data_IF_156092366095
#
_entry.id   IF_156092366095
#
_cell.length_a   1.000
_cell.length_b   1.000
_cell.length_c   1.000
_cell.angle_alpha   90.00
_cell.angle_beta   90.00
_cell.angle_gamma   90.00
#
_symmetry.space_group_name_H-M   'P 1'
#
loop_
_entity.id
_entity.type
_entity.pdbx_description
1 polymer ?
#
# COMPACT_ATOMS: atom_id res chain seq x y z
N UNK A 1 -3.21 -19.77 17.03
CA UNK A 1 -2.77 -18.33 16.30
C UNK A 1 -2.84 -18.45 14.89
N UNK A 2 -3.97 -17.34 14.83
CA UNK A 2 -4.27 -16.93 13.20
C UNK A 2 -3.29 -15.83 12.85
N UNK A 3 -2.39 -16.92 11.92
CA UNK A 3 -1.34 -16.11 11.02
C UNK A 3 -2.61 -15.15 9.67
N UNK A 4 -3.35 -13.71 10.50
CA UNK A 4 -3.20 -13.10 9.16
C UNK A 4 -2.25 -12.22 8.89
N UNK A 5 -2.37 -12.91 6.99
CA UNK A 5 -1.38 -12.51 6.57
C UNK A 5 -2.42 -11.19 5.58
N UNK A 6 -2.07 -9.99 5.77
CA UNK A 6 -2.14 -8.76 5.44
C UNK A 6 -1.64 -8.98 3.74
N UNK A 7 -2.38 -9.65 3.32
CA UNK A 7 -0.75 -9.53 2.05
C UNK A 7 -2.16 -8.63 1.12
N UNK A 8 -1.24 -7.51 0.76
CA UNK A 8 -2.01 -6.31 -0.12
C UNK A 8 -1.44 -6.65 -1.45
N UNK A 9 -2.29 -6.68 -2.07
CA UNK A 9 -2.02 -6.34 -3.92
C UNK A 9 -2.36 -5.33 -4.16
N UNK A 10 -1.56 -4.04 -4.44
CA UNK A 10 -1.64 -2.69 -4.90
C UNK A 10 -1.78 -3.32 -6.34
N UNK A 11 -3.00 -2.87 -7.17
CA UNK A 11 -3.62 -2.74 -7.95
C UNK A 11 -3.37 -1.19 -8.63
N UNK A 12 -3.31 -0.94 -9.96
CA UNK A 12 -3.04 -0.10 -10.51
C UNK A 12 -5.01 0.60 -10.59
N UNK A 13 -5.10 1.75 -10.25
CA UNK A 13 -6.49 2.76 -10.25
C UNK A 13 -7.46 2.31 -11.39
N UNK A 14 -5.99 1.89 -12.46
CA UNK A 14 -6.96 2.08 -13.81
C UNK A 14 -7.45 0.73 -14.20
N UNK A 15 -7.48 -0.37 -13.39
CA UNK A 15 -8.07 -1.96 -13.74
C UNK A 15 -9.26 -2.15 -13.32
N UNK A 16 -9.99 -1.64 -12.18
CA UNK A 16 -11.25 -1.73 -12.00
C UNK A 16 -12.25 -1.47 -12.82
N UNK A 17 -11.79 0.37 -13.49
CA UNK A 17 -12.94 1.22 -14.69
C UNK A 17 -12.58 0.00 -15.84
N UNK A 18 -11.73 -0.36 -16.32
CA UNK A 18 -11.34 -1.36 -17.29
C UNK A 18 -12.50 -2.54 -17.81
N UNK A 19 -13.05 -3.32 -16.48
CA UNK A 19 -14.32 -4.17 -16.73
C UNK A 19 -15.12 -3.78 -17.28
N UNK A 20 -15.71 -2.77 -16.60
CA UNK A 20 -16.88 -2.01 -17.64
C UNK A 20 -16.72 -1.29 -18.57
N UNK A 21 -16.00 -0.67 -18.90
CA UNK A 21 -15.42 -0.19 -20.02
C UNK A 21 -15.26 -0.44 -21.06
N UNK A 22 -15.23 -1.91 -20.89
CA UNK A 22 -15.22 -2.87 -22.29
C UNK A 22 -16.21 -3.64 -22.62
N UNK A 23 -17.23 -3.68 -21.62
CA UNK A 23 -18.71 -4.26 -21.77
C UNK A 23 -19.21 -3.20 -22.50
N UNK A 24 -18.96 -2.07 -21.89
CA UNK A 24 -19.85 -0.77 -22.83
C UNK A 24 -19.84 -0.71 -24.28
N UNK A 25 -18.20 -0.46 -24.71
CA UNK A 25 -17.69 -0.51 -26.02
C UNK A 25 -17.78 -1.63 -26.70
N UNK A 26 -18.05 -2.94 -25.88
CA UNK A 26 -18.45 -3.92 -26.91
C UNK A 26 -19.72 -4.06 -27.31
N UNK A 27 -20.81 -3.67 -26.53
CA UNK A 27 -22.14 -3.37 -26.98
C UNK A 27 -22.32 -2.45 -27.80
N UNK A 28 -21.76 -1.01 -27.43
CA UNK A 28 -21.90 -0.14 -28.59
C UNK A 28 -21.05 -0.58 -30.41
N UNK A 29 -20.12 -1.41 -30.36
CA UNK A 29 -19.59 -1.68 -31.26
C UNK A 29 -20.81 -2.42 -31.92
N UNK A 30 -20.89 -3.49 -31.63
CA UNK A 30 -22.15 -4.45 -31.60
C UNK A 30 -23.82 -3.62 -32.78
N UNK A 31 -23.70 -2.51 -32.08
CA UNK A 31 -25.27 -2.13 -32.57
C UNK A 31 -25.01 -0.56 -33.80
N UNK A 32 -23.38 -0.25 -33.38
CA UNK A 32 -22.95 0.81 -34.38
C UNK A 32 -22.72 -0.03 -35.35
N UNK A 33 -21.91 -1.47 -35.82
CA UNK A 33 -21.78 -2.14 -36.56
C UNK A 33 -22.75 -2.79 -37.80
N UNK A 34 -24.07 -3.21 -37.18
CA UNK A 34 -25.20 -3.94 -37.79
C UNK A 34 -26.30 -2.58 -38.51
N UNK A 35 -25.97 -1.43 -38.15
CA UNK A 35 -26.83 -0.30 -38.34
C UNK A 35 -27.11 -0.15 -39.90
N UNK A 36 -27.82 -0.31 -40.99
CA UNK A 36 -27.54 0.16 -42.53
C UNK A 36 -27.31 1.82 -42.61
N UNK A 37 -27.25 2.78 -41.61
CA UNK A 37 -27.74 4.11 -41.70
C UNK A 37 -26.22 4.56 -41.21
N UNK A 38 -25.47 3.85 -41.43
CA UNK A 38 -23.42 4.00 -40.99
C UNK A 38 -22.51 4.60 -42.13
N UNK A 39 -22.41 5.68 -42.24
CA UNK A 39 -21.78 6.46 -43.57
C UNK A 39 -20.12 5.78 -43.72
N UNK A 40 -20.08 5.83 -44.44
CA UNK A 40 -18.04 5.76 -44.91
C UNK A 40 -17.34 6.28 -43.95
N UNK A 41 -17.70 7.57 -43.69
CA UNK A 41 -16.68 9.09 -42.71
C UNK A 41 -17.19 8.53 -41.67
N UNK A 42 -18.45 7.82 -41.45
CA UNK A 42 -18.45 7.61 -39.90
C UNK A 42 -17.72 6.13 -39.23
N UNK A 43 -17.26 5.39 -40.54
CA UNK A 43 -16.85 4.44 -40.10
C UNK A 43 -15.09 4.91 -39.74
N UNK A 44 -14.58 6.21 -40.53
CA UNK A 44 -13.45 6.25 -40.22
C UNK A 44 -13.20 7.01 -38.91
N UNK A 45 -13.92 7.81 -38.44
CA UNK A 45 -13.85 8.00 -37.05
C UNK A 45 -13.97 7.19 -36.37
N UNK A 46 -14.83 6.14 -36.35
CA UNK A 46 -15.25 5.00 -35.21
C UNK A 46 -13.88 4.00 -34.89
N UNK A 47 -12.80 3.54 -36.05
CA UNK A 47 -11.77 2.67 -36.37
C UNK A 47 -10.48 3.90 -35.48
N UNK A 48 -10.43 5.39 -35.85
CA UNK A 48 -9.41 5.94 -35.14
C UNK A 48 -9.70 6.44 -33.73
N UNK A 49 -10.93 6.74 -32.98
CA UNK A 49 -11.34 6.32 -32.13
C UNK A 49 -11.03 5.06 -31.44
N UNK A 50 -11.26 3.95 -31.74
CA UNK A 50 -11.21 2.49 -31.40
C UNK A 50 -9.37 2.57 -31.63
N UNK A 51 -8.52 3.17 -32.59
CA UNK A 51 -7.41 2.73 -32.43
C UNK A 51 -6.72 3.54 -30.84
N UNK A 52 -7.22 4.93 -30.75
CA UNK A 52 -7.10 5.68 -29.83
C UNK A 52 -7.24 5.06 -28.81
N UNK A 53 -8.32 4.76 -28.23
CA UNK A 53 -8.74 3.72 -27.31
C UNK A 53 -7.80 2.15 -26.82
N UNK A 54 -7.41 1.37 -27.98
CA UNK A 54 -6.25 0.70 -27.64
C UNK A 54 -4.54 1.42 -27.57
N UNK A 55 -4.17 2.17 -28.11
CA UNK A 55 -3.29 2.71 -27.51
C UNK A 55 -3.39 3.30 -26.37
N UNK A 56 -4.68 3.99 -25.44
CA UNK A 56 -4.50 4.24 -24.50
C UNK A 56 -4.76 3.11 -23.26
N UNK A 57 -5.43 2.11 -23.82
CA UNK A 57 -5.43 0.61 -22.86
C UNK A 57 -4.22 0.04 -22.79
N UNK A 58 -3.55 0.06 -23.95
CA UNK A 58 -2.33 -0.74 -24.15
C UNK A 58 -1.04 0.25 -23.07
N UNK A 59 -1.40 1.65 -22.92
CA UNK A 59 -0.15 2.67 -22.16
C UNK A 59 -1.16 2.41 -20.60
N UNK A 60 -2.15 2.07 -20.71
CA UNK A 60 -3.19 1.94 -19.22
C UNK A 60 -2.55 0.59 -18.59
N UNK A 61 -2.00 -0.65 -19.15
CA UNK A 61 -1.68 -1.68 -19.22
C UNK A 61 -0.21 -2.15 -18.74
N UNK A 62 0.64 -0.87 -18.70
CA UNK A 62 1.25 -0.56 -18.30
C UNK A 62 1.91 -0.12 -16.31
N UNK A 63 0.70 -0.74 -15.69
CA UNK A 63 1.03 -0.33 -14.22
C UNK A 63 1.36 -1.99 -13.50
N UNK A 64 2.09 -2.00 -13.04
CA UNK A 64 2.94 -3.84 -12.78
C UNK A 64 2.09 -3.59 -11.24
N UNK A 65 1.05 -4.90 -11.08
CA UNK A 65 0.61 -4.90 -9.50
C UNK A 65 2.04 -5.57 -8.85
N UNK A 66 2.01 -5.16 -7.45
CA UNK A 66 3.20 -5.40 -6.72
C UNK A 66 1.85 -6.00 -5.30
N UNK A 67 3.03 -7.16 -4.75
CA UNK A 67 2.73 -7.85 -3.30
C UNK A 67 3.44 -7.26 -2.52
N UNK A 68 2.36 -7.45 -1.33
CA UNK A 68 2.89 -6.85 -0.27
C UNK A 68 2.93 -7.23 0.98
N UNK A 69 3.58 -8.19 1.74
CA UNK A 69 3.62 -8.62 2.73
C UNK A 69 3.52 -7.78 4.10
N UNK A 70 2.75 -7.55 4.91
CA UNK A 70 2.87 -6.63 6.29
C UNK A 70 2.61 -7.23 7.08
N UNK A 71 4.28 -7.93 7.82
CA UNK A 71 4.29 -9.00 8.66
C UNK A 71 4.59 -8.22 10.11
N UNK A 72 4.65 -8.64 11.24
CA UNK A 72 4.90 -7.75 12.56
C UNK A 72 6.04 -7.39 13.18
N UNK A 73 7.37 -7.95 12.60
CA UNK A 73 8.73 -7.71 12.76
C UNK A 73 9.26 -6.82 11.55
N UNK A 74 9.10 -7.46 10.25
CA UNK A 74 9.56 -7.63 9.02
C UNK A 74 8.19 -7.07 8.22
N UNK A 75 8.38 -6.73 6.95
CA UNK A 75 7.65 -6.87 5.61
C UNK A 75 8.44 -6.78 4.15
N UNK A 76 7.89 -6.92 3.60
CA UNK A 76 8.59 -7.28 2.23
C UNK A 76 7.82 -6.59 0.97
N UNK A 77 8.14 -6.21 -0.15
CA UNK A 77 7.94 -6.07 -1.40
C UNK A 77 8.29 -7.27 -2.55
N UNK A 78 6.94 -7.57 -3.41
CA UNK A 78 7.47 -8.41 -4.70
C UNK A 78 6.47 -7.94 -6.34
N UNK A 79 7.66 -8.25 -6.98
CA UNK A 79 6.44 -7.80 -8.66
C UNK A 79 7.06 -9.14 -8.88
N UNK A 80 5.82 -9.61 -9.87
CA UNK A 80 5.78 -10.54 -10.87
C UNK A 80 5.89 -10.17 -12.30
N UNK A 81 6.72 -10.15 -12.82
CA UNK A 81 7.37 -9.77 -13.75
C UNK A 81 8.06 -10.65 -14.75
N UNK A 82 8.35 -10.54 -16.17
CA UNK A 82 9.03 -11.77 -17.29
C UNK A 82 8.81 -13.65 -16.54
N UNK A 83 7.66 -13.61 -16.51
CA UNK A 83 7.14 -14.78 -15.61
C UNK A 83 7.61 -15.37 -14.56
N UNK A 84 7.83 -14.55 -13.49
CA UNK A 84 8.67 -15.28 -12.24
C UNK A 84 8.14 -13.78 -11.22
N UNK A 85 8.55 -14.41 -10.17
CA UNK A 85 8.64 -13.60 -8.76
C UNK A 85 9.56 -12.67 -8.37
N UNK A 86 10.17 -11.54 -8.44
CA UNK A 86 10.93 -11.17 -8.10
C UNK A 86 10.88 -9.88 -6.39
N UNK A 87 11.62 -10.18 -5.82
CA UNK A 87 11.54 -9.58 -4.09
C UNK A 87 12.32 -8.44 -4.31
N UNK A 88 12.10 -7.27 -4.22
CA UNK A 88 12.68 -6.10 -4.70
C UNK A 88 13.96 -6.10 -3.21
N UNK A 89 14.81 -5.42 -3.49
CA UNK A 89 15.77 -5.01 -2.48
C UNK A 89 15.42 -3.60 -2.21
N UNK A 90 15.49 -3.12 -0.67
CA UNK A 90 15.40 -1.79 -0.30
C UNK A 90 16.65 -1.22 -0.79
N UNK A 91 16.66 0.12 -0.29
CA UNK A 91 17.36 1.07 -0.46
C UNK A 91 18.88 0.57 0.40
N UNK A 92 19.02 -0.32 1.35
CA UNK A 92 20.01 -0.55 1.88
C UNK A 92 20.66 -1.88 1.92
N UNK A 93 19.96 -2.70 0.52
CA UNK A 93 19.88 -3.56 -0.61
C UNK A 93 19.50 -4.92 0.30
N UNK A 94 18.81 -4.92 1.22
CA UNK A 94 17.77 -5.55 2.13
C UNK A 94 16.28 -6.20 1.63
N UNK A 95 16.05 -7.43 1.50
CA UNK A 95 14.72 -7.79 0.61
C UNK A 95 13.85 -7.48 1.91
N UNK A 96 13.79 -7.67 3.04
CA UNK A 96 12.96 -7.43 4.04
C UNK A 96 13.44 -6.07 4.82
N UNK A 97 12.54 -5.28 5.24
CA UNK A 97 12.40 -3.76 5.97
C UNK A 97 11.59 -4.24 6.74
N UNK A 98 12.75 -3.50 8.26
CA UNK A 98 11.82 -4.07 9.56
C UNK A 98 10.88 -3.02 9.64
N UNK A 99 9.58 -3.51 10.49
CA UNK A 99 8.25 -2.82 10.56
C UNK A 99 7.91 -1.89 11.66
N UNK A 100 9.39 -0.56 11.97
CA UNK A 100 9.77 -0.14 12.19
C UNK A 100 8.87 1.51 12.24
N UNK A 101 8.54 2.45 12.84
CA UNK A 101 8.00 3.91 12.39
C UNK A 101 8.46 4.78 13.21
N UNK A 102 9.78 5.44 13.63
CA UNK A 102 9.96 6.23 14.57
C UNK A 102 10.21 7.72 14.42
N UNK A 103 9.51 8.95 15.14
CA UNK A 103 9.07 9.88 15.26
C UNK A 103 10.32 10.86 15.89
N UNK A 104 10.66 11.68 14.95
CA UNK A 104 11.80 12.77 15.84
C UNK A 104 11.61 14.26 15.04
N UNK A 105 11.93 15.26 16.02
CA UNK A 105 12.24 16.29 15.70
C UNK A 105 11.84 16.82 14.31
N UNK A 106 12.86 16.50 12.99
CA UNK A 106 13.02 16.67 11.67
C UNK A 106 12.07 15.55 11.10
N UNK A 107 11.92 14.69 11.05
CA UNK A 107 11.46 13.73 10.38
C UNK A 107 10.90 12.87 10.81
N UNK A 108 10.37 11.75 9.97
CA UNK A 108 9.67 10.42 10.45
C UNK A 108 10.42 9.42 9.88
N UNK A 109 10.99 8.21 10.29
CA UNK A 109 12.06 7.86 9.91
C UNK A 109 11.09 6.17 10.01
N UNK A 110 11.36 5.51 8.74
CA UNK A 110 10.80 4.12 8.49
C UNK A 110 11.71 3.00 8.02
N UNK A 111 11.42 1.60 8.97
CA UNK A 111 12.10 0.73 7.91
C UNK A 111 13.52 0.45 9.17
N UNK A 112 14.50 0.35 8.49
CA UNK A 112 16.40 0.17 8.75
C UNK A 112 16.17 1.48 9.88
N UNK A 113 16.16 2.13 9.32
CA UNK A 113 16.82 4.03 9.93
C UNK A 113 15.97 4.04 11.07
N UNK A 114 14.80 3.46 11.05
CA UNK A 114 13.70 3.71 12.27
C UNK A 114 14.00 2.57 13.65
N UNK A 115 15.12 1.54 12.77
CA UNK A 115 15.22 0.29 13.67
C UNK A 115 16.59 0.32 14.60
N UNK A 116 17.56 1.13 13.69
CA UNK A 116 18.87 1.58 14.30
C UNK A 116 19.10 2.49 15.07
N UNK A 117 17.46 3.15 14.94
CA UNK A 117 17.82 4.83 16.54
C UNK A 117 16.99 4.41 17.68
N UNK A 118 16.71 3.54 17.61
CA UNK A 118 15.38 2.45 18.54
C UNK A 118 16.13 2.80 20.06
N UNK A 119 17.53 2.53 20.18
CA UNK A 119 18.27 2.89 21.71
C UNK A 119 18.25 4.18 22.01
N UNK A 120 18.43 5.00 20.99
CA UNK A 120 18.50 6.57 21.61
C UNK A 120 17.01 7.35 21.55
N UNK A 121 16.22 6.96 20.94
CA UNK A 121 14.48 7.32 20.55
C UNK A 121 13.37 6.15 21.21
N UNK A 122 13.45 5.31 21.84
CA UNK A 122 12.61 4.21 22.44
C UNK A 122 11.32 4.66 22.78
N UNK A 123 10.83 5.86 23.06
CA UNK A 123 9.42 6.15 23.49
C UNK A 123 8.96 6.62 21.89
N UNK A 124 9.40 6.51 20.92
CA UNK A 124 8.84 7.46 20.06
C UNK A 124 9.63 6.69 18.35
N UNK A 125 10.01 5.39 18.94
CA UNK A 125 9.85 4.53 18.35
C UNK A 125 8.66 3.04 18.48
N UNK A 126 8.05 3.03 16.91
CA UNK A 126 7.14 2.15 17.50
C UNK A 126 7.35 1.14 16.20
N UNK A 127 7.21 -0.14 17.15
CA UNK A 127 6.94 -1.93 16.18
C UNK A 127 5.85 -2.76 16.75
N UNK A 128 5.57 -3.94 16.22
CA UNK A 128 4.91 -4.38 16.81
C UNK A 128 2.82 -3.85 16.74
N UNK A 129 2.97 -2.82 15.87
CA UNK A 129 1.85 -2.50 15.75
C UNK A 129 0.89 -3.27 15.16
N UNK A 130 0.97 -4.27 14.24
CA UNK A 130 0.23 -5.14 13.75
C UNK A 130 -0.33 -5.61 15.16
N UNK A 131 -0.15 -6.24 16.02
CA UNK A 131 -0.58 -6.72 17.60
C UNK A 131 -1.97 -5.95 17.93
N UNK A 132 -1.72 -4.79 17.71
CA UNK A 132 -3.04 -3.54 17.54
C UNK A 132 -4.11 -3.80 17.05
N UNK A 133 -3.70 -3.97 16.00
CA UNK A 133 -4.91 -3.99 14.88
C UNK A 133 -5.73 -4.63 14.75
N UNK A 134 -7.52 -4.23 14.75
CA UNK A 134 -8.65 -4.67 15.45
C UNK A 134 -8.82 -5.64 16.66
N UNK A 135 -8.36 -4.92 17.57
CA UNK A 135 -7.98 -4.95 19.07
C UNK A 135 -8.91 -4.02 19.61
N UNK A 136 -9.18 -4.28 20.74
CA UNK A 136 -10.02 -3.19 21.93
C UNK A 136 -8.52 -3.16 22.97
N UNK A 137 -8.58 -1.55 23.62
CA UNK A 137 -7.13 -1.14 24.07
C UNK A 137 -7.76 -1.70 25.57
N UNK A 138 -8.79 -2.67 26.52
CA UNK A 138 -8.64 -3.27 27.11
C UNK A 138 -8.78 -4.92 26.96
N UNK A 139 -8.84 -5.40 25.78
CA UNK A 139 -8.06 -6.55 25.32
C UNK A 139 -7.01 -7.18 26.23
N UNK A 140 -7.08 -8.29 27.17
CA UNK A 140 -6.20 -8.54 27.76
C UNK A 140 -4.48 -8.87 27.39
N UNK A 141 -4.82 -9.46 25.89
CA UNK A 141 -3.87 -9.58 24.95
C UNK A 141 -2.70 -7.98 24.85
N UNK A 142 -4.10 -7.22 24.79
CA UNK A 142 -3.01 -5.81 24.66
C UNK A 142 -2.36 -5.13 25.84
N UNK A 143 -3.57 -5.33 26.77
CA UNK A 143 -2.86 -5.60 27.84
C UNK A 143 -1.71 -6.10 28.64
N UNK A 144 -1.20 -6.69 28.43
CA UNK A 144 0.24 -7.98 28.59
C UNK A 144 0.68 -6.94 27.35
N UNK A 145 0.68 -7.30 26.48
CA UNK A 145 1.58 -6.41 25.32
C UNK A 145 2.56 -4.97 25.65
N UNK A 146 1.46 -4.54 26.31
CA UNK A 146 2.10 -3.17 26.72
C UNK A 146 2.78 -3.01 27.53
N UNK A 147 3.26 -3.92 28.00
CA UNK A 147 3.94 -4.45 29.62
C UNK A 147 5.69 -4.46 28.96
N UNK A 148 5.62 -4.55 27.74
CA UNK A 148 6.76 -4.72 27.06
C UNK A 148 6.98 -3.61 25.94
N UNK A 149 6.57 -3.18 25.36
CA UNK A 149 6.86 -1.70 24.54
C UNK A 149 7.34 -0.67 25.66
N UNK A 150 8.27 0.15 24.94
CA UNK A 150 9.11 1.46 25.42
C UNK A 150 8.06 2.91 25.19
N UNK A 151 6.97 2.38 24.33
CA UNK A 151 5.99 3.55 23.46
C UNK A 151 4.81 4.01 24.30
N UNK A 152 3.62 4.48 24.34
CA UNK A 152 2.81 4.42 25.12
C UNK A 152 1.44 4.12 24.53
N UNK A 153 0.49 3.23 25.08
CA UNK A 153 -0.72 2.99 23.98
C UNK A 153 -1.71 3.60 25.02
N UNK A 154 -2.73 4.45 24.48
CA UNK A 154 -3.93 5.12 25.23
C UNK A 154 -4.87 4.38 24.33
N UNK A 155 -5.99 5.17 25.64
CA UNK A 155 -7.70 4.12 24.58
C UNK A 155 -7.38 5.77 23.99
N UNK A 156 -8.25 5.47 22.74
CA UNK A 156 -8.94 6.24 22.06
C UNK A 156 -10.35 6.41 22.01
N UNK A 157 -10.74 6.83 20.37
CA UNK A 157 -12.12 6.39 20.50
C UNK A 157 -12.82 5.08 20.54
N UNK A 158 -14.22 4.96 21.26
CA UNK A 158 -14.71 3.37 20.34
C UNK A 158 -13.98 2.61 21.22
N UNK A 159 -13.41 2.63 22.39
CA UNK A 159 -12.46 2.07 23.15
C UNK A 159 -11.14 1.22 21.87
N UNK A 160 -10.87 1.89 21.04
CA UNK A 160 -9.72 1.52 20.00
C UNK A 160 -8.26 2.01 20.50
N UNK A 161 -7.45 1.18 20.50
CA UNK A 161 -5.68 1.42 21.38
C UNK A 161 -5.22 2.75 20.07
N UNK A 162 -4.84 3.52 20.71
CA UNK A 162 -3.45 4.49 19.81
C UNK A 162 -2.84 4.73 20.59
N UNK A 163 -1.45 4.55 19.74
CA UNK A 163 -0.19 4.60 19.81
C UNK A 163 0.12 6.52 19.72
N UNK A 164 0.68 6.42 21.33
CA UNK A 164 0.86 8.28 21.74
C UNK A 164 2.73 8.41 20.90
N UNK A 165 2.74 9.35 21.08
CA UNK A 165 4.29 9.81 20.32
C UNK A 165 4.65 10.82 20.00
N UNK A 166 5.40 11.77 20.32
CA UNK A 166 6.51 12.89 20.25
C UNK A 166 6.61 13.20 19.17
N UNK A 167 5.55 14.05 18.20
CA UNK A 167 6.26 14.64 16.98
C UNK A 167 6.34 16.07 16.88
N UNK A 168 7.65 16.55 16.82
CA UNK A 168 8.73 17.93 16.85
C UNK A 168 7.97 18.62 17.98
N UNK A 169 7.57 18.05 19.19
CA UNK A 169 7.93 18.49 20.37
C UNK A 169 6.21 18.82 20.82
N UNK A 170 5.45 17.79 19.95
CA UNK A 170 4.23 17.74 20.00
C UNK A 170 3.47 16.30 20.11
N UNK A 171 2.73 16.38 21.17
CA UNK A 171 1.89 15.08 21.30
C UNK A 171 1.27 14.62 20.57
N UNK A 172 1.29 13.71 19.86
CA UNK A 172 0.61 13.06 18.40
C UNK A 172 -0.30 11.46 18.99
N UNK A 173 -1.16 11.17 18.61
CA UNK A 173 -1.63 9.59 18.70
C UNK A 173 -2.14 9.53 17.60
N UNK A 174 -1.52 7.84 17.30
CA UNK A 174 -1.97 7.40 16.00
C UNK A 174 -2.45 5.72 16.34
N UNK A 175 -3.72 5.54 15.51
CA UNK A 175 -4.27 4.18 15.49
C UNK A 175 -3.20 3.35 14.72
N UNK A 176 -3.25 2.22 14.90
CA UNK A 176 -1.87 1.07 14.51
C UNK A 176 -2.12 0.64 13.53
N UNK A 177 -3.26 1.04 12.53
CA UNK A 177 -3.57 1.17 10.88
C UNK A 177 -3.07 1.79 10.72
N UNK A 178 -2.52 3.30 11.03
CA UNK A 178 -2.33 4.74 10.37
C UNK A 178 -0.35 4.31 10.75
N UNK A 179 -0.26 3.78 11.32
CA UNK A 179 1.24 3.25 11.17
C UNK A 179 1.94 2.43 10.72
N UNK A 180 0.71 1.39 10.44
CA UNK A 180 0.83 0.46 9.04
C UNK A 180 0.59 1.06 8.13
N UNK A 181 -0.05 1.84 7.61
CA UNK A 181 -0.14 2.96 6.47
C UNK A 181 1.52 3.05 6.34
N UNK A 182 1.91 3.96 7.30
CA UNK A 182 3.36 4.30 7.14
C UNK A 182 4.62 3.30 6.41
N UNK A 183 4.16 2.13 6.86
CA UNK A 183 5.21 1.03 6.70
C UNK A 183 4.97 0.77 5.09
N UNK A 184 3.54 0.52 4.65
CA UNK A 184 3.17 0.36 3.51
C UNK A 184 3.49 1.27 2.66
N UNK A 185 3.60 2.89 2.70
CA UNK A 185 4.15 3.86 1.97
C UNK A 185 5.51 3.36 1.39
N UNK A 186 6.39 3.09 2.42
CA UNK A 186 7.96 2.75 2.09
C UNK A 186 8.07 1.62 1.62
N UNK A 187 6.74 0.31 1.69
CA UNK A 187 6.93 -0.75 0.70
C UNK A 187 6.71 -0.08 -0.78
N UNK A 188 5.51 0.78 -0.72
CA UNK A 188 5.25 1.35 -1.98
C UNK A 188 5.92 1.75 -2.55
N UNK A 189 7.29 2.38 -2.02
CA UNK A 189 8.26 4.08 -2.46
C UNK A 189 9.27 2.90 -2.79
N UNK A 190 9.58 1.74 -2.08
CA UNK A 190 10.72 1.14 -2.61
C UNK A 190 10.10 0.09 -3.70
N UNK A 191 9.23 -0.50 -4.34
CA UNK A 191 8.83 -0.83 -5.21
C UNK A 191 8.93 -0.10 -6.65
N UNK A 192 8.24 1.52 -6.05
CA UNK A 192 8.52 2.49 -7.36
C UNK A 192 9.65 2.96 -7.95
N UNK A 193 10.78 2.81 -6.97
CA UNK A 193 12.09 3.35 -6.85
C UNK A 193 12.82 1.79 -8.02
N UNK A 194 12.23 0.74 -8.21
CA UNK A 194 12.48 -0.70 -8.34
C UNK A 194 11.94 -0.63 -9.87
N UNK A 195 10.77 -0.08 -9.88
CA UNK A 195 9.84 -0.28 -11.06
C UNK A 195 10.17 0.72 -12.25
N UNK A 196 11.05 2.09 -11.37
CA UNK A 196 11.18 3.44 -12.39
C UNK A 196 10.28 4.12 -12.96
N UNK A 197 9.32 3.82 -12.34
CA UNK A 197 7.74 4.51 -12.84
C UNK A 197 7.67 5.87 -11.12
N UNK A 198 7.54 6.86 -11.57
CA UNK A 198 7.03 7.84 -10.75
C UNK A 198 5.52 8.28 -10.94
#
# INVERSE_FOLDING_TARGET
MFFMFFQIIILPKNVFSLGFLKLFFGLLFFIVSFSPLFTTSNRLIFSNFQLSFKKNLLKMSKANAVGIDLGTTYSCVGVFQHGKVEIIANDQGNRTTPSYVAFTDTERLIGDAAKNQVAMNPSNTVFDAKRLIGRKFDDPAVQSDMKHWPFKVIQGEGARPKIQVEVKGEMKAFFPEEVSAMVLTKMKETAEAFLGNR
#
